data_IF_613692302916
#
_entry.id   IF_613692302916
#
_cell.length_a   1.000
_cell.length_b   1.000
_cell.length_c   1.000
_cell.angle_alpha   90.00
_cell.angle_beta   90.00
_cell.angle_gamma   90.00
#
_symmetry.space_group_name_H-M   'P 1'
#
loop_
_entity.id
_entity.type
_entity.pdbx_description
1 polymer ?
#
# COMPACT_ATOMS: atom_id res chain seq x y z
N UNK A 1 20.39 6.43 -4.09
CA UNK A 1 19.38 5.87 -2.99
C UNK A 1 18.24 5.23 -3.53
N UNK A 2 17.05 4.43 -3.71
CA UNK A 2 16.07 4.00 -4.39
C UNK A 2 14.80 5.03 -3.08
N UNK A 3 14.96 4.89 -1.94
CA UNK A 3 14.44 5.54 -1.27
C UNK A 3 14.80 6.72 -0.40
N UNK A 4 13.73 7.32 -0.72
CA UNK A 4 13.56 8.99 -0.01
C UNK A 4 13.39 9.42 1.13
N UNK A 5 14.57 10.47 1.64
CA UNK A 5 13.92 10.95 2.82
C UNK A 5 13.14 12.05 2.78
N UNK A 6 12.20 12.52 1.38
CA UNK A 6 11.26 13.72 1.08
C UNK A 6 9.94 13.55 1.65
N UNK A 7 9.62 14.76 2.59
CA UNK A 7 8.36 14.91 3.58
C UNK A 7 7.30 15.40 2.71
N UNK A 8 5.80 14.88 2.11
CA UNK A 8 5.01 15.41 1.73
C UNK A 8 3.97 16.20 2.51
N UNK A 9 3.65 17.57 2.21
CA UNK A 9 2.78 17.83 3.12
C UNK A 9 1.00 17.28 2.83
N UNK A 10 0.81 17.04 1.61
CA UNK A 10 -0.20 16.33 1.25
C UNK A 10 -1.10 17.26 0.69
N UNK A 11 -2.46 17.40 0.82
CA UNK A 11 -3.31 18.06 0.40
C UNK A 11 -4.56 17.15 -0.39
N UNK A 12 -5.71 17.55 -0.83
CA UNK A 12 -6.97 16.62 -1.28
C UNK A 12 -6.71 15.79 -2.21
N UNK A 13 -5.75 15.96 -3.36
CA UNK A 13 -5.34 15.11 -4.48
C UNK A 13 -4.25 13.94 -3.96
N UNK A 14 -4.30 14.38 -2.45
CA UNK A 14 -3.25 13.12 -1.85
C UNK A 14 -3.41 12.14 -1.00
N UNK A 15 -2.96 11.58 -1.36
CA UNK A 15 -2.45 9.88 -0.58
C UNK A 15 -1.44 9.25 0.04
N UNK A 16 -1.45 8.51 0.74
CA UNK A 16 -0.88 7.15 1.44
C UNK A 16 -1.10 5.80 1.26
N UNK A 17 0.09 5.50 0.71
CA UNK A 17 0.38 3.99 1.74
C UNK A 17 1.00 3.44 2.65
N UNK A 18 1.03 2.56 3.31
CA UNK A 18 2.13 2.03 4.01
C UNK A 18 2.76 0.65 3.61
N UNK A 19 3.79 0.64 3.34
CA UNK A 19 4.43 -0.95 3.18
C UNK A 19 5.25 -1.09 4.56
N UNK A 20 5.04 -2.05 5.41
CA UNK A 20 5.26 -2.56 5.98
C UNK A 20 6.38 -3.92 5.76
N UNK A 21 7.25 -3.58 5.89
CA UNK A 21 8.62 -4.74 5.35
C UNK A 21 9.26 -5.00 6.34
N UNK A 22 9.54 -6.63 6.52
CA UNK A 22 10.40 -7.36 7.37
C UNK A 22 10.39 -8.41 6.89
N UNK A 23 11.71 -8.88 7.14
CA UNK A 23 11.84 -10.20 7.26
C UNK A 23 11.74 -10.64 5.25
N UNK A 24 12.38 -9.78 4.29
CA UNK A 24 11.66 -10.08 2.77
C UNK A 24 10.34 -10.02 2.69
N UNK A 25 9.39 -9.59 3.69
CA UNK A 25 7.88 -9.58 3.16
C UNK A 25 7.26 -8.21 3.58
N UNK A 26 6.27 -8.25 2.79
CA UNK A 26 5.45 -6.79 2.62
C UNK A 26 3.98 -7.14 2.89
N UNK A 27 3.39 -6.60 3.53
CA UNK A 27 1.99 -6.94 3.99
C UNK A 27 0.77 -6.12 2.98
N UNK A 28 0.20 -6.88 2.27
CA UNK A 28 -0.94 -6.60 1.73
C UNK A 28 -2.36 -7.15 2.06
N UNK A 29 -3.14 -6.28 2.08
CA UNK A 29 -4.75 -6.59 2.28
C UNK A 29 -5.77 -6.23 0.94
N UNK A 30 -6.86 -7.50 1.19
CA UNK A 30 -7.86 -7.16 0.05
C UNK A 30 -9.07 -6.63 0.88
N UNK A 31 -9.31 -5.11 0.32
CA UNK A 31 -10.26 -4.22 0.73
C UNK A 31 -11.65 -4.60 0.32
N UNK A 32 -12.59 -4.55 1.99
CA UNK A 32 -14.04 -5.15 1.78
C UNK A 32 -14.89 -4.93 0.35
N UNK A 33 -16.01 -5.67 -0.12
CA UNK A 33 -16.44 -4.77 -0.85
C UNK A 33 -17.76 -3.74 -0.76
N UNK A 34 -17.63 -2.99 -1.52
CA UNK A 34 -18.99 -1.71 -0.77
C UNK A 34 -19.26 -1.17 -2.55
N UNK A 35 -20.03 -1.03 -1.96
CA UNK A 35 -21.21 -0.42 -3.34
C UNK A 35 -20.89 0.70 -3.77
N UNK A 36 -20.88 1.51 -4.77
CA UNK A 36 -19.87 2.77 -5.17
C UNK A 36 -18.31 3.03 -4.93
N UNK A 37 -17.66 1.86 -4.35
CA UNK A 37 -16.27 2.20 -4.02
C UNK A 37 -15.65 1.95 -4.99
N UNK A 38 -14.96 2.46 -5.76
CA UNK A 38 -14.16 2.38 -7.25
C UNK A 38 -13.46 1.22 -6.92
N UNK A 39 -12.64 1.04 -5.80
CA UNK A 39 -11.26 0.28 -5.21
C UNK A 39 -11.66 -0.75 -4.46
N UNK A 40 -12.90 -1.42 -4.40
CA UNK A 40 -13.96 -2.35 -3.53
C UNK A 40 -13.02 -3.67 -3.94
N UNK A 41 -13.25 -4.46 -2.80
CA UNK A 41 -12.34 -5.72 -3.14
C UNK A 41 -11.23 -5.61 -3.91
N UNK A 42 -10.43 -4.70 -3.83
CA UNK A 42 -8.63 -4.91 -4.37
C UNK A 42 -8.49 -5.20 -3.89
N UNK A 43 -6.98 -6.08 -4.01
CA UNK A 43 -5.40 -5.97 -3.65
C UNK A 43 -4.70 -4.92 -3.20
N UNK A 44 -4.42 -4.80 -1.74
CA UNK A 44 -3.51 -2.84 -1.95
C UNK A 44 -2.62 -3.23 -0.89
N UNK A 45 -1.62 -2.23 -0.70
CA UNK A 45 -1.59 -1.45 0.65
C UNK A 45 -2.52 -1.14 1.88
N UNK A 46 -1.83 -1.44 2.73
CA UNK A 46 -2.80 -0.26 3.63
C UNK A 46 -2.61 1.29 3.46
N UNK A 47 -3.62 2.01 3.27
CA UNK A 47 -3.34 3.53 2.58
C UNK A 47 -5.10 3.62 2.56
N UNK A 48 -4.41 5.53 2.05
CA UNK A 48 -5.87 6.33 1.77
C UNK A 48 -5.59 7.52 1.88
N UNK A 49 -6.76 8.27 2.06
CA UNK A 49 -7.04 9.83 1.47
C UNK A 49 -6.08 10.54 2.53
N UNK A 50 -5.18 11.49 2.10
CA UNK A 50 -5.33 12.61 3.26
C UNK A 50 -6.51 13.64 3.54
N UNK A 51 -6.34 13.58 4.74
CA UNK A 51 -7.19 14.52 5.92
C UNK A 51 -6.14 15.94 6.22
N UNK A 52 -7.31 16.89 6.10
CA UNK A 52 -6.88 18.22 6.78
C UNK A 52 -6.19 18.16 8.26
N UNK A 53 -5.02 18.57 8.63
CA UNK A 53 -4.48 18.65 9.83
C UNK A 53 -2.98 17.84 9.70
N UNK A 54 -3.47 16.34 8.93
CA UNK A 54 -2.15 15.80 8.17
C UNK A 54 -0.91 16.61 7.44
N UNK A 55 0.41 15.74 7.94
CA UNK A 55 1.32 15.68 6.90
C UNK A 55 0.69 14.18 6.00
N UNK A 56 1.54 13.63 5.16
CA UNK A 56 1.17 12.26 4.06
C UNK A 56 2.21 11.13 5.06
N UNK A 57 2.61 11.39 6.24
CA UNK A 57 3.80 10.33 6.98
C UNK A 57 2.48 10.29 8.03
N UNK A 58 1.41 11.28 7.82
CA UNK A 58 0.62 11.19 9.35
C UNK A 58 -0.80 10.38 8.97
N UNK A 59 -0.85 10.68 7.50
CA UNK A 59 -2.02 9.81 6.48
C UNK A 59 -1.88 8.60 6.97
N UNK A 60 0.04 7.86 6.44
CA UNK A 60 -0.19 6.73 6.22
C UNK A 60 -0.10 6.00 7.05
N UNK A 61 0.25 6.59 8.42
CA UNK A 61 0.65 6.15 9.98
C UNK A 61 -0.84 5.96 10.77
N UNK A 62 -1.41 6.28 10.23
CA UNK A 62 -3.40 6.47 10.58
C UNK A 62 -4.38 5.11 9.90
N UNK A 63 -3.78 5.46 8.33
CA UNK A 63 -4.86 4.23 7.58
C UNK A 63 -4.08 2.49 8.07
N UNK A 64 -2.55 2.91 8.22
CA UNK A 64 -2.14 1.78 8.68
C UNK A 64 -2.88 1.25 9.98
N UNK A 65 -2.64 1.74 11.31
CA UNK A 65 -3.45 1.87 12.04
C UNK A 65 -4.80 1.14 12.10
N UNK A 66 -5.69 2.12 11.52
CA UNK A 66 -7.06 2.10 10.84
C UNK A 66 -7.32 0.13 10.69
N UNK A 67 -6.75 0.10 9.19
CA UNK A 67 -6.62 -1.22 8.54
C UNK A 67 -6.04 -2.30 9.29
N UNK A 68 -4.99 -2.27 9.79
CA UNK A 68 -4.49 -3.64 9.95
C UNK A 68 -3.70 -3.09 11.65
N UNK A 69 -4.37 -2.47 12.08
CA UNK A 69 -3.63 -2.40 14.00
C UNK A 69 -2.86 -2.19 14.58
N UNK A 70 -1.35 -2.06 13.66
CA UNK A 70 -0.19 -1.70 13.95
C UNK A 70 0.33 0.20 14.07
N UNK A 71 1.09 0.46 14.52
CA UNK A 71 1.15 1.87 14.91
C UNK A 71 3.05 1.56 14.10
N UNK A 72 3.05 2.28 13.43
CA UNK A 72 4.54 2.09 12.77
C UNK A 72 5.19 3.27 13.20
N UNK A 73 6.51 2.82 13.48
CA UNK A 73 7.89 3.60 14.48
C UNK A 73 8.99 3.64 13.96
N UNK A 74 9.31 3.31 12.87
CA UNK A 74 10.21 3.08 11.81
C UNK A 74 9.86 4.00 10.68
N UNK A 75 10.38 4.82 9.85
CA UNK A 75 9.84 5.24 8.39
C UNK A 75 11.51 4.77 7.64
N UNK A 76 11.89 3.94 6.81
CA UNK A 76 12.79 3.57 6.44
C UNK A 76 13.50 4.63 4.75
N UNK A 77 12.12 5.18 4.60
CA UNK A 77 11.63 6.36 3.61
C UNK A 77 10.28 6.58 2.53
N UNK A 78 10.23 7.20 1.37
CA UNK A 78 9.40 7.22 0.76
C UNK A 78 9.74 7.03 -0.43
N UNK A 79 8.74 6.31 -1.65
CA UNK A 79 8.75 6.52 -2.62
C UNK A 79 8.44 7.80 -4.11
N UNK A 80 8.89 7.65 -4.91
CA UNK A 80 8.04 9.04 -5.53
C UNK A 80 6.35 8.69 -5.79
N UNK A 81 5.70 9.73 -5.89
CA UNK A 81 4.35 9.49 -5.99
C UNK A 81 4.15 8.65 -7.34
N UNK A 82 3.12 7.70 -7.02
CA UNK A 82 2.61 7.24 -8.48
C UNK A 82 1.07 7.49 -8.48
N UNK A 83 0.29 7.72 -9.69
CA UNK A 83 -1.22 7.61 -9.52
C UNK A 83 -1.95 6.56 -10.32
N UNK A 84 -3.02 6.11 -9.84
CA UNK A 84 -3.89 4.95 -10.49
C UNK A 84 -4.32 5.74 -12.03
N UNK A 85 -4.53 4.23 -13.01
CA UNK A 85 -5.01 4.93 -13.94
C UNK A 85 -6.51 5.28 -14.41
N UNK A 86 -6.97 5.43 -13.44
CA UNK A 86 -8.55 5.53 -13.43
C UNK A 86 -8.85 6.89 -12.46
N UNK A 87 -7.47 7.26 -11.74
CA UNK A 87 -7.78 8.11 -11.08
C UNK A 87 -5.94 9.37 -11.46
N UNK A 88 -5.89 9.73 -12.30
CA UNK A 88 -4.93 10.45 -12.96
C UNK A 88 -4.40 11.64 -11.81
N UNK A 89 -5.10 12.11 -11.34
CA UNK A 89 -5.39 13.34 -10.48
C UNK A 89 -5.08 13.06 -8.92
N UNK A 90 -4.92 11.54 -8.66
CA UNK A 90 -4.48 11.66 -7.32
C UNK A 90 -2.94 10.82 -7.12
N UNK A 91 -2.08 11.83 -6.37
CA UNK A 91 -0.77 11.37 -6.34
C UNK A 91 -1.19 10.20 -4.67
N UNK A 92 -0.19 9.17 -5.19
CA UNK A 92 0.06 8.32 -3.78
C UNK A 92 1.26 7.81 -3.65
N UNK A 93 1.37 8.13 -2.54
CA UNK A 93 3.23 8.10 -1.94
C UNK A 93 3.22 6.91 -1.19
N UNK A 94 3.79 6.27 -1.47
CA UNK A 94 4.00 5.18 -0.44
C UNK A 94 5.16 5.00 0.28
N UNK A 95 4.65 4.95 1.91
CA UNK A 95 5.94 4.66 3.12
C UNK A 95 6.56 3.61 3.12
N UNK A 96 7.87 3.48 3.23
CA UNK A 96 8.21 1.92 3.63
C UNK A 96 8.78 2.11 5.64
N UNK A 97 7.80 1.42 6.36
CA UNK A 97 8.38 1.16 7.50
C UNK A 97 8.73 -0.24 7.57
N UNK A 98 9.92 -0.28 8.50
CA UNK A 98 10.72 -1.33 8.98
C UNK A 98 10.51 -1.95 10.20
N UNK A 99 9.23 -1.13 10.95
CA UNK A 99 9.19 -1.37 12.58
C UNK A 99 8.08 -0.58 12.99
N UNK A 100 7.36 -1.20 13.72
CA UNK A 100 5.80 -1.31 14.51
C UNK A 100 5.38 -1.58 15.75
N UNK A 101 5.01 -1.32 16.20
CA UNK A 101 4.15 -1.68 17.63
C UNK A 101 2.73 -2.55 17.47
N UNK A 102 2.70 -3.40 18.05
CA UNK A 102 1.57 -4.57 17.83
C UNK A 102 1.95 -5.59 16.81
N UNK A 103 0.66 -6.90 16.93
CA UNK A 103 0.95 -7.43 15.97
C UNK A 103 -0.31 -6.64 14.76
N UNK A 104 0.05 -7.11 13.57
CA UNK A 104 -1.43 -6.74 12.48
C UNK A 104 -2.32 -7.81 12.50
N UNK A 105 -3.83 -7.36 12.57
CA UNK A 105 -5.15 -7.42 12.54
C UNK A 105 -5.49 -6.81 11.34
N UNK A 106 -6.66 -7.77 10.40
CA UNK A 106 -7.63 -7.27 9.92
C UNK A 106 -8.72 -6.69 10.64
N UNK A 107 -9.07 -4.76 10.44
CA UNK A 107 -10.20 -4.25 10.91
C UNK A 107 -11.03 -4.70 9.75
N UNK A 108 -12.15 -5.82 10.25
CA UNK A 108 -12.97 -6.41 9.35
C UNK A 108 -13.97 -5.54 8.83
N UNK A 109 -14.55 -4.37 9.25
CA UNK A 109 -14.93 -3.13 8.60
C UNK A 109 -14.36 -2.34 7.25
N UNK A 110 -13.09 -2.85 6.92
CA UNK A 110 -12.16 -2.23 5.60
C UNK A 110 -11.42 -2.93 5.47
N UNK A 111 -11.00 -4.45 5.82
CA UNK A 111 -9.93 -5.49 5.52
C UNK A 111 -11.01 -7.03 5.30
N UNK A 112 -10.78 -7.65 4.21
CA UNK A 112 -11.46 -8.57 4.08
C UNK A 112 -10.06 -9.79 4.82
N UNK A 113 -9.43 -9.69 3.99
CA UNK A 113 -7.88 -10.53 4.52
C UNK A 113 -6.69 -9.54 4.22
N UNK A 114 -5.99 -10.04 4.96
CA UNK A 114 -4.55 -9.86 5.03
C UNK A 114 -3.30 -11.00 4.36
N UNK A 115 -2.18 -10.28 3.98
CA UNK A 115 -1.10 -11.69 3.79
C UNK A 115 0.01 -11.09 3.80
N UNK A 116 0.91 -11.83 4.42
CA UNK A 116 2.37 -11.19 4.40
C UNK A 116 3.00 -11.98 2.77
N UNK A 117 3.55 -11.29 2.00
CA UNK A 117 3.80 -11.15 0.69
C UNK A 117 5.42 -11.39 0.71
N UNK A 118 6.01 -12.14 0.26
CA UNK A 118 7.60 -12.57 -0.42
C UNK A 118 7.18 -12.34 -1.96
N UNK A 119 8.59 -12.36 -2.09
CA UNK A 119 8.72 -12.31 -3.62
C UNK A 119 8.78 -13.59 -4.16
N UNK A 120 9.00 -14.97 -3.38
CA UNK A 120 8.69 -16.09 -3.83
C UNK A 120 7.57 -16.52 -4.45
N UNK A 121 6.28 -15.70 -3.62
CA UNK A 121 4.96 -16.37 -3.75
C UNK A 121 4.39 -15.28 -4.98
N UNK A 122 4.91 -14.84 -5.58
CA UNK A 122 4.97 -13.79 -6.99
C UNK A 122 4.73 -14.25 -8.19
N UNK A 123 3.70 -14.73 -8.79
CA UNK A 123 3.65 -15.20 -10.23
C UNK A 123 3.18 -14.36 -11.45
N UNK A 124 3.92 -13.80 -12.44
CA UNK A 124 3.44 -13.18 -13.55
C UNK A 124 2.32 -13.96 -14.14
N UNK A 125 1.59 -12.55 -14.23
CA UNK A 125 0.26 -12.93 -15.35
C UNK A 125 -0.25 -11.80 -15.69
N UNK A 126 -1.38 -11.89 -16.35
CA UNK A 126 -2.08 -10.31 -17.16
C UNK A 126 -3.48 -10.46 -16.33
N UNK A 127 -3.92 -9.01 -16.10
CA UNK A 127 -5.09 -8.71 -15.78
C UNK A 127 -5.88 -7.87 -16.85
N UNK A 128 -6.98 -8.04 -17.24
CA UNK A 128 -7.48 -6.98 -18.47
C UNK A 128 -6.34 -6.28 -19.36
N UNK A 129 -5.45 -7.37 -19.85
CA UNK A 129 -4.53 -6.84 -20.98
C UNK A 129 -2.80 -6.30 -20.34
N UNK A 130 -2.82 -5.71 -19.28
CA UNK A 130 -1.87 -5.29 -18.41
C UNK A 130 -0.73 -6.66 -17.40
N UNK A 131 0.80 -6.25 -17.17
CA UNK A 131 0.92 -7.12 -16.59
C UNK A 131 0.67 -6.96 -15.01
N UNK A 132 0.60 -8.26 -14.61
CA UNK A 132 0.09 -8.46 -12.85
C UNK A 132 0.55 -9.45 -12.15
N UNK A 133 0.41 -9.71 -11.09
CA UNK A 133 1.37 -10.78 -10.20
C UNK A 133 -0.25 -11.81 -10.01
N UNK A 134 -0.02 -13.09 -9.58
CA UNK A 134 -1.00 -14.11 -8.98
C UNK A 134 -0.58 -14.44 -8.15
N UNK A 135 -1.30 -14.23 -6.68
CA UNK A 135 -0.70 -15.10 -5.08
C UNK A 135 -1.84 -15.49 -4.95
N UNK A 136 -1.41 -16.99 -5.09
CA UNK A 136 -3.09 -17.88 -4.68
C UNK A 136 -3.95 -17.75 -5.69
N UNK A 137 -4.81 -17.17 -4.66
CA UNK A 137 -5.71 -16.78 -5.65
C UNK A 137 -6.14 -14.91 -5.66
N UNK A 138 -5.32 -14.38 -5.40
CA UNK A 138 -5.24 -13.29 -5.68
C UNK A 138 -4.79 -12.44 -6.65
N UNK A 139 -5.32 -11.59 -7.47
CA UNK A 139 -4.27 -11.02 -8.62
C UNK A 139 -4.08 -9.70 -8.09
N UNK A 140 -3.16 -9.27 -8.26
CA UNK A 140 -1.97 -7.85 -7.76
C UNK A 140 -1.93 -7.36 -8.49
N UNK A 141 -2.97 -6.18 -9.25
CA UNK A 141 -2.80 -5.23 -10.38
C UNK A 141 -2.59 -4.15 -10.28
N UNK A 142 -2.55 -3.23 -11.51
CA UNK A 142 -2.57 -1.46 -11.28
C UNK A 142 -1.52 -1.12 -10.43
N UNK A 143 -2.21 0.09 -9.57
CA UNK A 143 -1.33 0.74 -8.19
C UNK A 143 -0.61 0.09 -7.83
N UNK A 144 -0.99 -0.47 -6.99
CA UNK A 144 -0.25 -2.16 -6.34
C UNK A 144 1.06 -2.74 -6.79
N UNK A 145 0.97 -3.39 -8.18
CA UNK A 145 1.14 -4.13 -9.04
C UNK A 145 2.92 -2.43 -9.39
N UNK A 146 2.14 -1.91 -9.31
CA UNK A 146 3.55 -0.96 -9.65
C UNK A 146 4.10 -0.49 -8.39
N UNK A 147 3.95 -0.13 -7.54
CA UNK A 147 4.51 -0.45 -6.18
C UNK A 147 5.44 -1.68 -6.33
N UNK A 148 4.71 -2.57 -6.12
CA UNK A 148 5.38 -4.15 -5.84
C UNK A 148 6.68 -4.24 -6.57
N UNK A 149 6.54 -3.66 -7.96
CA UNK A 149 7.93 -3.68 -9.02
C UNK A 149 8.99 -2.43 -8.57
N UNK A 150 8.25 -1.49 -7.88
CA UNK A 150 9.37 -0.24 -7.39
C UNK A 150 10.02 -1.08 -6.14
N UNK A 151 9.14 -1.95 -5.43
CA UNK A 151 9.84 -1.99 -4.10
C UNK A 151 10.93 -2.77 -4.31
N UNK A 152 10.81 -3.80 -5.35
CA UNK A 152 11.43 -5.17 -5.86
C UNK A 152 12.88 -4.23 -6.63
N UNK A 153 12.56 -3.22 -7.70
CA UNK A 153 13.58 -2.84 -8.03
C UNK A 153 14.59 -1.89 -7.03
N UNK A 154 14.05 -2.07 -6.02
CA UNK A 154 14.64 -1.20 -5.07
C UNK A 154 15.78 -2.11 -4.14
N UNK A 155 15.86 -3.44 -4.29
CA UNK A 155 16.51 -4.86 -3.54
C UNK A 155 15.63 -4.76 -2.43
N UNK A 156 14.12 -4.41 -2.41
CA UNK A 156 13.75 -4.26 -0.70
C UNK A 156 12.60 -5.66 -0.68
#
# INVERSE_FOLDING_TARGET
MCLSDVRYGGGADWAAVGVLLKGGRTLLIRRVERDGDPWSGQVAFPGGRWRPGEDLLGTAVREVEEEVGVRPTALAGTLPPLSPRNAPWLKVVPHVFTEWEGDPRPNPAEVAEMRWISRGDLKETEWMGTPAYAVGNWVVWGLTYRILVRIMECGL
#
